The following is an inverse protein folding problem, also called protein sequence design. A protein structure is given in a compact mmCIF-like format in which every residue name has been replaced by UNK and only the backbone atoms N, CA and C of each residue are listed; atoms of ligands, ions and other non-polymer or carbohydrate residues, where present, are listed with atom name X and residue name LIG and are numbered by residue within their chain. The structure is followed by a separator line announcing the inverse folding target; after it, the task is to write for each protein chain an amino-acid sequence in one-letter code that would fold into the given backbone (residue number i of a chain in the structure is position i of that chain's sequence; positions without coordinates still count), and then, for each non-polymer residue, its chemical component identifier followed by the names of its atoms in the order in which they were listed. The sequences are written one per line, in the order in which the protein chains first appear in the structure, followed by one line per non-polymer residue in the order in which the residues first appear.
data_IF_659566575652
#
_entry.id   IF_659566575652
#
_cell.length_a   1.000
_cell.length_b   1.000
_cell.length_c   1.000
_cell.angle_alpha   90.00
_cell.angle_beta   90.00
_cell.angle_gamma   90.00
#
_symmetry.space_group_name_H-M   'P 1'
#
loop_
_entity.id
_entity.type
_entity.pdbx_description
1 polymer ?
#
# COMPACT_ATOMS: atom_id res chain seq x y z
N UNK A 1 -1.09 -15.49 15.41
CA UNK A 1 -0.96 -14.40 15.28
C UNK A 1 -0.78 -14.14 13.67
N UNK A 2 -2.24 -13.68 12.89
CA UNK A 2 -1.81 -13.41 11.73
C UNK A 2 -0.82 -12.20 10.81
N UNK A 3 -0.05 -12.79 10.35
CA UNK A 3 0.52 -12.15 9.56
C UNK A 3 0.22 -11.44 8.31
N UNK A 4 -0.11 -9.98 8.17
CA UNK A 4 -0.44 -9.34 6.97
C UNK A 4 0.47 -8.63 5.93
N UNK A 5 0.55 -8.67 4.81
CA UNK A 5 1.39 -7.62 4.06
C UNK A 5 0.42 -6.83 3.47
N UNK A 6 1.01 -5.40 3.23
CA UNK A 6 0.40 -4.36 2.61
C UNK A 6 1.36 -3.87 1.60
N UNK A 7 1.22 -3.39 0.53
CA UNK A 7 2.50 -2.77 -1.02
C UNK A 7 1.93 -1.96 -1.30
N UNK A 8 2.93 -1.02 -1.48
CA UNK A 8 2.28 0.45 -2.00
C UNK A 8 3.64 1.68 -1.97
N UNK A 9 3.83 2.20 -2.88
CA UNK A 9 4.73 3.77 -3.26
C UNK A 9 4.35 4.43 -2.13
N UNK A 10 3.12 4.74 -1.75
CA UNK A 10 2.56 5.45 -0.75
C UNK A 10 3.16 7.40 -0.96
N UNK A 11 2.87 7.96 -2.20
CA UNK A 11 3.29 8.90 -2.24
C UNK A 11 2.69 9.80 -3.23
N UNK A 12 1.99 10.82 -2.70
CA UNK A 12 1.45 11.57 -1.79
C UNK A 12 0.67 10.38 -1.28
N UNK A 13 0.67 9.87 0.10
CA UNK A 13 -0.52 9.94 1.14
C UNK A 13 -1.53 10.19 1.05
N UNK A 14 -2.37 9.61 0.74
CA UNK A 14 -3.99 9.89 0.43
C UNK A 14 -4.73 8.89 1.32
N UNK A 15 -6.10 9.16 1.62
CA UNK A 15 -7.52 8.31 2.11
C UNK A 15 -7.26 6.88 1.41
N UNK A 16 -7.10 6.92 0.48
CA UNK A 16 -7.09 5.89 0.26
C UNK A 16 -6.28 4.64 0.48
N UNK A 17 -4.59 5.16 0.73
CA UNK A 17 -3.50 4.73 1.46
C UNK A 17 -4.18 3.90 2.62
N UNK A 18 -4.50 5.25 3.35
CA UNK A 18 -5.29 5.20 5.01
C UNK A 18 -5.84 4.03 5.56
N UNK A 19 -6.73 4.04 4.24
CA UNK A 19 -8.17 2.52 3.93
C UNK A 19 -7.19 1.63 4.09
N UNK A 20 -6.21 1.10 2.93
CA UNK A 20 -5.47 -0.12 2.65
C UNK A 20 -4.63 -0.27 4.30
N UNK A 21 -4.06 0.48 4.46
CA UNK A 21 -3.27 0.09 6.26
C UNK A 21 -4.08 -0.29 7.37
N UNK A 22 -5.16 0.46 7.23
CA UNK A 22 -6.80 0.31 8.28
C UNK A 22 -7.01 -0.95 8.67
N UNK A 23 -7.35 -1.52 6.78
CA UNK A 23 -7.68 -2.79 7.07
C UNK A 23 -6.64 -3.89 7.29
N UNK A 24 -5.45 -3.64 7.01
CA UNK A 24 -4.39 -4.59 7.71
C UNK A 24 -4.33 -4.47 8.73
N UNK A 25 -4.45 -3.35 9.60
CA UNK A 25 -3.92 -3.43 11.24
C UNK A 25 -5.57 -4.17 11.87
N UNK A 26 -6.54 -3.59 11.08
CA UNK A 26 -7.72 -4.83 11.77
C UNK A 26 -7.53 -6.38 11.41
N UNK A 27 -6.90 -7.06 10.05
CA UNK A 27 -7.26 -8.34 9.78
C UNK A 27 -5.58 -8.68 10.68
N UNK A 28 -4.50 -7.81 11.22
CA UNK A 28 -3.89 -8.87 11.97
C UNK A 28 -3.87 -8.26 13.56
N UNK A 29 -5.16 -7.85 14.09
CA UNK A 29 -5.26 -8.12 15.41
C UNK A 29 -4.29 -8.14 16.13
N UNK A 30 -3.49 -8.73 17.29
CA UNK A 30 -2.41 -8.75 18.05
C UNK A 30 -1.20 -9.17 17.06
N UNK A 31 -1.53 -9.30 15.74
CA UNK A 31 0.01 -10.32 14.66
C UNK A 31 0.51 -8.75 14.26
N UNK A 32 1.31 -9.15 13.26
CA UNK A 32 2.26 -8.62 12.32
C UNK A 32 1.45 -7.86 11.13
N UNK A 33 1.42 -6.34 10.85
CA UNK A 33 1.54 -5.78 9.69
C UNK A 33 3.23 -5.50 8.51
N UNK A 34 3.26 -6.44 7.75
CA UNK A 34 4.41 -5.87 7.47
C UNK A 34 4.07 -4.99 5.80
N UNK A 35 5.01 -3.94 5.92
CA UNK A 35 4.22 -2.73 5.11
C UNK A 35 5.76 -2.65 3.89
N UNK A 36 5.30 -2.80 2.51
CA UNK A 36 6.23 -3.21 1.49
C UNK A 36 6.31 -1.53 0.98
N UNK A 37 7.46 -1.10 1.33
CA UNK A 37 7.89 -0.01 0.47
C UNK A 37 8.17 0.22 -0.40
N UNK A 38 7.80 0.72 -1.82
CA UNK A 38 9.08 0.24 -3.52
C UNK A 38 9.69 1.34 -3.36
N UNK A 39 11.08 0.31 -3.37
CA UNK A 39 12.32 1.26 -4.08
C UNK A 39 12.17 2.20 -5.33
N UNK A 40 12.95 3.45 -4.80
CA UNK A 40 12.84 4.34 -5.95
C UNK A 40 12.91 4.03 -7.61
N UNK A 41 13.91 3.56 -7.58
CA UNK A 41 13.98 2.90 -9.35
C UNK A 41 12.19 2.09 -9.91
N UNK A 42 11.87 1.31 -8.56
CA UNK A 42 10.08 0.56 -8.72
C UNK A 42 9.37 1.86 -8.78
N UNK A 43 9.49 2.82 -8.06
CA UNK A 43 8.68 4.33 -8.01
C UNK A 43 8.36 5.03 -9.38
N UNK A 44 9.91 4.92 -9.77
CA UNK A 44 10.01 5.65 -10.94
C UNK A 44 9.50 5.38 -12.52
N UNK A 45 10.18 3.74 -12.20
CA UNK A 45 9.40 3.04 -13.49
C UNK A 45 8.11 2.57 -13.61
N UNK A 46 7.33 2.60 -12.45
CA UNK A 46 5.83 2.35 -12.64
C UNK A 46 5.00 3.84 -13.10
N UNK A 47 5.43 5.49 -12.91
CA UNK A 47 4.70 6.29 -12.96
C UNK A 47 5.59 7.42 -13.56
N UNK A 48 4.85 8.40 -14.13
CA UNK A 48 5.29 9.25 -15.35
C UNK A 48 5.30 10.60 -14.57
N UNK A 49 5.05 10.93 -13.65
CA UNK A 49 5.11 11.57 -12.27
C UNK A 49 6.18 11.62 -11.70
N UNK A 50 6.92 12.38 -11.06
CA UNK A 50 7.89 12.68 -10.32
C UNK A 50 7.52 12.21 -8.66
N UNK A 51 8.64 11.19 -7.97
CA UNK A 51 7.88 10.95 -6.55
C UNK A 51 9.29 10.87 -5.75
N UNK A 52 8.89 11.26 -4.61
CA UNK A 52 10.06 11.47 -3.63
C UNK A 52 11.26 10.02 -3.22
N UNK A 53 12.25 10.20 -2.60
CA UNK A 53 13.06 9.44 -2.89
C UNK A 53 12.45 8.15 -1.07
N UNK A 54 13.36 7.30 -1.53
CA UNK A 54 12.83 6.20 -0.45
C UNK A 54 12.78 6.75 0.94
N UNK A 55 13.80 7.20 1.30
CA UNK A 55 13.87 7.82 2.77
C UNK A 55 12.69 8.85 3.08
N UNK A 56 12.44 9.45 1.99
CA UNK A 56 11.25 10.56 2.56
C UNK A 56 10.12 9.75 2.78
N UNK A 57 9.79 9.17 1.66
CA UNK A 57 8.57 8.14 1.39
C UNK A 57 8.42 7.30 3.27
N UNK A 58 9.35 6.74 3.62
CA UNK A 58 9.39 5.90 4.49
C UNK A 58 9.30 6.86 6.19
N UNK A 59 9.77 8.00 5.70
CA UNK A 59 9.22 8.83 7.33
C UNK A 59 8.17 9.22 7.32
N UNK A 60 7.60 9.91 6.49
CA UNK A 60 6.41 9.81 6.38
C UNK A 60 4.95 8.74 6.28
N UNK A 61 5.22 7.92 5.88
CA UNK A 61 4.75 6.50 6.48
C UNK A 61 4.76 6.57 7.78
N UNK A 62 5.92 6.15 8.31
CA UNK A 62 6.03 6.20 9.84
C UNK A 62 5.25 7.18 10.54
N UNK A 63 5.08 8.64 10.44
CA UNK A 63 4.78 10.05 11.11
C UNK A 63 2.87 9.21 10.80
N UNK A 64 2.75 9.34 9.23
CA UNK A 64 0.75 8.88 9.27
C UNK A 64 0.73 7.61 9.99
N UNK A 65 1.19 6.58 9.89
CA UNK A 65 0.68 5.54 10.53
C UNK A 65 1.25 6.18 12.16
N UNK A 66 2.00 6.44 12.71
CA UNK A 66 1.53 6.74 14.35
C UNK A 66 0.91 7.81 14.67
N UNK A 67 0.78 8.73 13.76
CA UNK A 67 -0.74 9.65 13.64
C UNK A 67 -1.71 8.96 13.64
N UNK A 68 -2.31 8.59 12.72
CA UNK A 68 -3.64 7.99 12.48
C UNK A 68 -3.54 6.91 13.13
N UNK A 69 -2.98 6.01 13.65
CA UNK A 69 -2.85 4.30 14.34
C UNK A 69 -2.40 4.52 15.36
N UNK A 70 -2.08 4.90 15.47
CA UNK A 70 -1.08 5.32 17.34
C UNK A 70 0.17 4.12 17.34
N UNK A 71 0.33 3.37 16.19
CA UNK A 71 1.31 2.68 16.22
C UNK A 71 2.66 3.48 15.90
N UNK A 72 3.68 2.79 17.09
CA UNK A 72 5.14 3.46 16.90
C UNK A 72 6.12 2.24 15.85
N UNK A 73 5.77 1.33 16.39
CA UNK A 73 6.63 0.55 16.09
C UNK A 73 6.19 -0.49 14.65
N UNK A 74 6.39 0.06 13.11
CA UNK A 74 6.35 -0.36 12.18
C UNK A 74 7.05 -1.54 11.17
N UNK A 75 6.96 -2.51 11.07
CA UNK A 75 7.55 -3.10 9.98
C UNK A 75 7.60 -2.76 8.33
N UNK A 76 8.39 -1.95 8.38
CA UNK A 76 8.41 -1.61 6.57
C UNK A 76 9.93 -1.95 6.18
N UNK A 77 9.41 -2.01 5.24
CA UNK A 77 10.76 -3.25 4.07
C UNK A 77 10.65 -2.71 2.80
N UNK A 78 11.84 -2.55 2.34
CA UNK A 78 12.14 -1.84 0.53
C UNK A 78 12.00 -3.20 -0.14
N UNK A 79 10.38 -2.56 -1.09
CA UNK A 79 10.51 -3.79 -2.33
C UNK A 79 11.14 -3.35 -3.57
N UNK A 80 11.70 -4.23 -3.71
CA UNK A 80 12.86 -3.62 -5.27
C UNK A 80 12.28 -4.75 -6.42
N UNK A 81 11.24 -5.17 -6.40
CA UNK A 81 10.29 -6.48 -7.33
C UNK A 81 9.51 -6.25 -6.98
N UNK A 82 7.97 -6.73 -8.23
CA UNK A 82 6.59 -6.41 -8.28
C UNK A 82 6.49 -7.65 -7.03
N UNK A 83 7.17 -8.71 -6.99
CA UNK A 83 6.50 -9.50 -5.83
C UNK A 83 6.70 -9.56 -4.30
N UNK A 84 8.35 -8.72 -4.20
CA UNK A 84 8.77 -8.15 -2.82
C UNK A 84 8.91 -9.47 -1.82
N UNK A 85 8.92 -9.59 -0.81
CA UNK A 85 8.90 -10.58 0.30
C UNK A 85 7.85 -11.58 0.31
N UNK A 86 6.44 -11.25 -0.49
CA UNK A 86 5.46 -11.93 -0.37
C UNK A 86 5.73 -13.61 -0.82
N UNK A 87 6.86 -13.58 -1.80
CA UNK A 87 6.87 -15.13 -2.32
C UNK A 87 8.02 -15.86 -1.52
N UNK A 88 8.66 -15.02 -0.55
CA UNK A 88 10.04 -15.56 0.08
C UNK A 88 9.25 -15.77 1.99
N UNK A 89 8.53 -15.27 2.26
CA UNK A 89 7.86 -15.00 3.62
C UNK A 89 6.70 -15.59 3.80
N UNK A 90 6.50 -16.06 5.01
CA UNK A 90 4.60 -17.00 5.27
C UNK A 90 4.01 -15.43 5.84
N UNK A 91 2.97 -15.28 5.07
CA UNK A 91 2.06 -14.32 5.46
C UNK A 91 0.80 -15.08 5.31
N UNK A 92 -0.41 -15.01 6.02
CA UNK A 92 -1.77 -15.15 6.03
C UNK A 92 -2.38 -14.15 5.22
N UNK A 93 -1.73 -12.91 5.02
CA UNK A 93 -3.46 -12.08 4.28
C UNK A 93 -2.16 -11.34 3.43
N UNK A 94 -2.84 -10.68 2.29
CA UNK A 94 -2.57 -10.09 1.76
C UNK A 94 -3.40 -8.87 1.33
N UNK A 95 -3.19 -7.46 1.74
CA UNK A 95 -4.11 -6.18 1.59
C UNK A 95 -4.08 -5.93 0.32
N UNK A 96 -4.66 -5.74 -0.43
CA UNK A 96 -4.54 -4.72 -2.01
C UNK A 96 -6.36 -3.66 -1.93
N UNK A 97 -5.69 -2.60 -3.00
CA UNK A 97 -6.51 -2.38 -3.45
C UNK A 97 -6.80 -2.74 -5.15
N UNK A 98 -7.80 -2.24 -5.78
CA UNK A 98 -8.18 -2.53 -7.13
C UNK A 98 -7.02 -2.87 -7.86
N UNK A 99 -6.55 -1.74 -7.81
CA UNK A 99 -4.88 -1.55 -8.84
C UNK A 99 -4.02 -2.34 -8.50
N UNK A 100 -3.91 -3.25 -7.18
CA UNK A 100 -2.91 -4.21 -6.95
C UNK A 100 -3.46 -5.53 -6.84
N UNK A 101 -5.05 -5.67 -7.14
CA UNK A 101 -5.67 -6.63 -7.01
C UNK A 101 -5.20 -8.01 -8.02
N UNK A 102 -4.48 -7.47 -9.58
CA UNK A 102 -4.13 -8.20 -10.23
C UNK A 102 -2.35 -8.71 -9.86
N UNK A 103 -1.64 -8.30 -9.35
CA UNK A 103 -0.68 -8.28 -8.41
C UNK A 103 -0.42 -9.51 -7.43
N UNK A 104 -1.52 -9.22 -6.46
CA UNK A 104 -1.44 -10.31 -5.31
C UNK A 104 -2.08 -11.75 -6.11
N UNK A 105 -3.00 -11.72 -7.40
CA UNK A 105 -3.11 -13.09 -8.13
C UNK A 105 -2.17 -13.54 -8.24
N UNK A 106 -0.49 -12.77 -9.09
CA UNK A 106 0.06 -13.30 -9.95
C UNK A 106 0.83 -13.63 -8.62
N UNK A 107 1.04 -13.19 -7.48
CA UNK A 107 1.78 -13.46 -5.90
C UNK A 107 1.57 -14.82 -5.56
N UNK A 108 0.07 -15.27 -5.55
CA UNK A 108 -0.46 -16.57 -5.24
C UNK A 108 0.01 -17.61 -6.60
N UNK A 109 -0.14 -17.43 -7.66
CA UNK A 109 0.49 -17.96 -9.02
C UNK A 109 1.73 -18.63 -8.99
N UNK A 110 2.50 -17.33 -8.15
CA UNK A 110 4.29 -17.61 -7.86
C UNK A 110 3.74 -18.80 -7.07
N UNK A 111 3.40 -18.43 -6.18
CA UNK A 111 3.30 -18.95 -4.68
C UNK A 111 3.46 -20.82 -4.87
N UNK A 112 1.91 -21.13 -5.69
CA UNK A 112 1.61 -21.83 -6.28
C UNK A 112 2.85 -22.92 -6.74
N UNK A 113 3.78 -22.40 -8.04
CA UNK A 113 4.32 -22.78 -8.30
C UNK A 113 6.32 -23.06 -7.37
N UNK A 114 5.86 -22.45 -6.06
CA UNK A 114 6.98 -22.84 -5.54
C UNK A 114 6.47 -23.84 -4.23
N UNK A 115 5.50 -24.40 -4.23
CA UNK A 115 4.75 -25.17 -3.38
C UNK A 115 4.10 -24.54 -2.20
N UNK A 116 4.02 -22.86 -2.08
CA UNK A 116 3.78 -22.52 -0.89
C UNK A 116 1.94 -22.06 -0.98
N UNK A 117 1.59 -21.81 0.43
CA UNK A 117 0.35 -21.63 0.20
C UNK A 117 -0.34 -20.58 -0.11
N UNK A 118 -1.18 -20.61 -0.63
CA UNK A 118 -1.82 -19.14 -0.90
C UNK A 118 -2.38 -18.34 0.36
N UNK A 119 -2.11 -16.76 -0.33
CA UNK A 119 -1.95 -15.83 0.62
C UNK A 119 -3.71 -15.46 0.57
N UNK A 120 -4.59 -15.20 1.65
CA UNK A 120 -6.03 -14.64 1.76
C UNK A 120 -6.06 -13.43 1.06
N UNK A 121 -6.11 -12.91 -0.30
CA UNK A 121 -6.76 -11.99 -0.73
C UNK A 121 -7.62 -10.73 0.41
N UNK A 122 -7.25 -9.83 0.76
CA UNK A 122 -8.38 -8.96 1.20
C UNK A 122 -8.53 -7.44 0.19
N UNK A 123 -9.51 -7.67 -0.59
CA UNK A 123 -9.30 -6.35 -1.66
C UNK A 123 -10.26 -5.01 -0.80
N UNK A 124 -10.00 -4.31 -0.76
CA UNK A 124 -10.61 -2.89 -0.45
C UNK A 124 -11.55 -2.21 -1.29
N UNK A 125 -12.46 -1.75 -1.30
CA UNK A 125 -12.52 -0.55 -2.07
C UNK A 125 -12.24 0.56 -2.17
N UNK A 126 -12.45 1.13 -3.76
CA UNK A 126 -11.61 2.79 -3.64
C UNK A 126 -12.24 3.60 -2.95
N UNK A 127 -11.32 4.57 -2.27
CA UNK A 127 -11.87 5.98 -1.77
C UNK A 127 -12.12 6.48 -2.21
N UNK A 128 -13.27 7.35 -3.03
CA UNK A 128 -13.94 8.20 -3.87
C UNK A 128 -13.99 9.27 -3.29
N UNK A 129 -13.29 11.03 -4.74
CA UNK A 129 -13.64 12.13 -4.08
C UNK A 129 -14.86 12.38 -4.50
N UNK A 130 -14.85 14.05 -4.08
CA UNK A 130 -16.01 14.92 -3.87
C UNK A 130 -16.97 14.79 -5.25
N UNK A 131 -15.82 14.83 -6.58
CA UNK A 131 -16.44 14.40 -7.61
C UNK A 131 -17.10 13.09 -8.25
N UNK A 132 -16.51 11.35 -7.26
CA UNK A 132 -16.97 10.41 -7.44
C UNK A 132 -16.30 10.00 -8.10
N UNK A 133 -15.08 9.99 -8.33
CA UNK A 133 -13.91 9.55 -9.24
C UNK A 133 -12.71 9.37 -8.23
N UNK A 134 -11.95 8.10 -8.01
CA UNK A 134 -11.38 8.07 -7.01
C UNK A 134 -10.04 8.65 -6.64
N UNK A 135 -9.94 8.51 -5.68
CA UNK A 135 -8.75 9.24 -4.90
C UNK A 135 -7.67 8.58 -5.33
N UNK A 136 -6.51 9.50 -5.90
CA UNK A 136 -5.32 8.78 -6.17
C UNK A 136 -4.23 10.27 -6.23
N UNK A 137 -2.65 9.42 -5.72
CA UNK A 137 -2.00 9.92 -5.72
C UNK A 137 -1.46 11.15 -7.04
N UNK A 138 -1.75 10.78 -7.94
CA UNK A 138 -1.68 11.21 -9.17
C UNK A 138 -2.39 12.55 -8.88
N UNK A 139 -3.95 12.81 -8.67
CA UNK A 139 -5.19 13.45 -9.06
C UNK A 139 -4.18 14.80 -7.73
N UNK A 140 -3.95 14.17 -6.79
CA UNK A 140 -3.19 14.98 -5.57
C UNK A 140 -2.27 15.71 -5.56
N UNK A 141 -0.83 14.60 -6.65
CA UNK A 141 0.27 15.54 -7.02
C UNK A 141 0.00 16.70 -8.11
N UNK A 142 -1.03 16.62 -8.94
CA UNK A 142 -1.78 17.76 -9.83
C UNK A 142 -2.34 19.15 -9.22
N UNK A 143 -2.21 18.66 -8.03
CA UNK A 143 -3.70 19.68 -7.59
C UNK A 143 -4.78 19.86 -7.88
N UNK A 144 -5.45 18.23 -8.36
CA UNK A 144 -7.09 18.66 -8.59
C UNK A 144 -8.29 18.15 -7.28
N UNK A 145 -7.26 17.66 -6.81
CA UNK A 145 -8.30 17.36 -5.14
C UNK A 145 -6.79 17.26 -4.25
N UNK A 146 -7.29 17.41 -2.57
CA UNK A 146 -6.83 17.29 -1.98
C UNK A 146 -6.32 15.66 -1.15
N UNK A 147 -5.31 15.35 -0.05
CA UNK A 147 -5.35 14.23 0.32
C UNK A 147 -6.63 13.30 0.77
N UNK A 148 -7.49 14.02 1.32
CA UNK A 148 -8.89 13.35 1.64
C UNK A 148 -10.08 13.52 0.21
N UNK A 149 -9.39 13.91 -0.85
CA UNK A 149 -10.33 13.70 -1.68
C UNK A 149 -11.51 14.84 -1.93
N UNK A 150 -11.16 15.92 -1.17
CA UNK A 150 -11.69 17.23 -1.49
C UNK A 150 -11.63 18.09 -2.86
N UNK A 151 -12.49 18.61 -3.86
CA UNK A 151 -11.93 18.96 -5.06
C UNK A 151 -11.37 20.37 -4.97
N UNK A 152 -10.21 20.65 -5.18
CA UNK A 152 -9.15 21.66 -5.18
C UNK A 152 -9.67 22.59 -6.46
N UNK A 153 -10.89 23.06 -7.00
CA UNK A 153 -11.40 23.96 -7.82
C UNK A 153 -10.24 24.44 -8.28
N UNK A 154 -9.74 24.18 -9.51
CA UNK A 154 -9.11 25.15 -10.31
C UNK A 154 -9.95 26.62 -11.23
#
# INVERSE_FOLDING_TARGET
MARVAVGGTFDPIHDGHLALLRRAFELSGDGEVVIGLTSDEMARSSRTRSVRNYEVREKNLRAVIKKCFGIDDVHITKITDQCGPSIYECFDFIVVSPETLPMAEKINRLRAKKNLPPLQISEIEYQMAQDKVRISSTRVSEGKIDRHGRVLVG
#
